data_IF_028499159816
#
_entry.id   IF_028499159816
#
_cell.length_a   1.000
_cell.length_b   1.000
_cell.length_c   1.000
_cell.angle_alpha   90.00
_cell.angle_beta   90.00
_cell.angle_gamma   90.00
#
_symmetry.space_group_name_H-M   'P 1'
#
loop_
_entity.id
_entity.type
_entity.pdbx_description
1 polymer ?
#
# COMPACT_ATOMS: atom_id res chain seq x y z
N UNK A 1 7.20 -16.01 16.80
CA UNK A 1 5.49 -16.48 16.75
C UNK A 1 5.20 -15.08 16.64
N UNK A 2 4.22 -14.86 15.34
CA UNK A 2 3.23 -14.02 15.46
C UNK A 2 2.05 -14.06 16.71
N UNK A 3 1.49 -13.14 17.16
CA UNK A 3 0.49 -13.06 18.34
C UNK A 3 -1.16 -13.45 17.49
N UNK A 4 -1.58 -14.72 18.24
CA UNK A 4 -2.86 -15.78 17.65
C UNK A 4 -3.88 -14.11 17.46
N UNK A 5 -5.10 -14.91 16.70
CA UNK A 5 -6.24 -13.47 16.25
C UNK A 5 -7.55 -14.56 15.48
N UNK A 6 -8.59 -14.32 16.37
CA UNK A 6 -9.50 -15.07 15.96
C UNK A 6 -10.24 -14.59 14.84
N UNK A 7 -10.58 -15.54 13.55
CA UNK A 7 -11.10 -14.63 12.78
C UNK A 7 -12.36 -15.29 12.02
N UNK A 8 -13.60 -14.22 11.67
CA UNK A 8 -14.99 -14.79 11.58
C UNK A 8 -14.67 -14.61 10.06
N UNK A 9 -15.06 -16.14 8.97
CA UNK A 9 -15.15 -15.64 7.80
C UNK A 9 -16.94 -15.40 7.15
N UNK A 10 -17.67 -15.03 7.18
CA UNK A 10 -19.41 -15.37 7.32
C UNK A 10 -19.54 -15.83 5.52
N UNK A 11 -18.63 -15.76 4.55
CA UNK A 11 -19.22 -15.58 3.18
C UNK A 11 -17.91 -16.28 2.44
N UNK A 12 -17.09 -17.36 2.46
CA UNK A 12 -16.41 -17.83 1.95
C UNK A 12 -16.38 -17.94 1.05
N UNK A 13 -17.33 -18.19 -0.06
CA UNK A 13 -17.53 -18.62 -1.29
C UNK A 13 -18.00 -16.94 -2.10
N UNK A 14 -17.84 -15.70 -1.62
CA UNK A 14 -18.55 -14.69 -2.14
C UNK A 14 -17.52 -13.38 -1.84
N UNK A 15 -16.36 -12.95 -2.95
CA UNK A 15 -15.73 -11.86 -2.68
C UNK A 15 -16.70 -10.61 -2.74
N UNK A 16 -15.66 -9.82 -2.04
CA UNK A 16 -16.25 -8.56 -1.97
C UNK A 16 -15.45 -7.72 -3.35
N UNK A 17 -14.51 -7.93 -3.67
CA UNK A 17 -13.98 -6.95 -4.87
C UNK A 17 -13.02 -7.51 -5.55
N UNK A 18 -12.31 -7.32 -6.63
CA UNK A 18 -10.96 -7.72 -7.26
C UNK A 18 -9.98 -6.69 -7.85
N UNK A 19 -9.03 -6.34 -7.64
CA UNK A 19 -7.94 -5.88 -8.31
C UNK A 19 -7.01 -6.05 -9.51
N UNK A 20 -6.12 -5.46 -10.39
CA UNK A 20 -5.29 -6.41 -11.11
C UNK A 20 -4.77 -7.43 -10.27
N UNK A 21 -4.31 -7.58 -8.88
CA UNK A 21 -3.25 -8.54 -8.36
C UNK A 21 -4.11 -8.96 -7.61
N UNK A 22 -5.10 -9.01 -6.72
CA UNK A 22 -5.92 -9.28 -5.51
C UNK A 22 -7.25 -9.69 -5.93
N UNK A 23 -7.66 -10.44 -5.13
CA UNK A 23 -9.21 -10.75 -4.70
C UNK A 23 -9.31 -10.51 -3.17
N UNK A 24 -10.28 -9.86 -3.30
CA UNK A 24 -10.70 -8.98 -1.31
C UNK A 24 -12.22 -10.16 -1.18
N UNK A 25 -11.93 -10.24 0.51
CA UNK A 25 -13.39 -10.71 0.43
C UNK A 25 -13.22 -10.27 2.28
N UNK A 26 -14.71 -10.08 2.70
CA UNK A 26 -14.69 -9.30 3.61
C UNK A 26 -14.61 -10.47 4.59
N UNK A 27 -14.11 -9.98 5.89
CA UNK A 27 -13.61 -10.96 6.93
C UNK A 27 -13.72 -10.00 8.31
N UNK A 28 -14.16 -10.87 9.60
CA UNK A 28 -14.18 -10.38 11.10
C UNK A 28 -12.69 -10.68 11.73
N UNK A 29 -11.80 -9.46 12.47
CA UNK A 29 -11.55 -10.17 13.85
C UNK A 29 -12.00 -9.91 14.95
N UNK A 30 -11.89 -11.03 15.63
CA UNK A 30 -13.09 -10.80 16.71
C UNK A 30 -12.16 -10.93 18.12
N UNK A 31 -12.07 -10.07 19.22
CA UNK A 31 -11.73 -9.47 19.80
C UNK A 31 -12.05 -10.84 21.00
N UNK A 32 -11.27 -10.82 22.04
CA UNK A 32 -11.51 -11.76 23.40
C UNK A 32 -12.80 -11.21 24.27
N UNK A 33 -12.98 -10.36 24.30
CA UNK A 33 -14.02 -9.49 24.35
C UNK A 33 -15.77 -10.33 23.86
N UNK A 34 -15.36 -10.74 22.49
CA UNK A 34 -16.54 -11.08 21.56
C UNK A 34 -16.65 -9.75 20.77
N UNK A 35 -16.23 -8.57 21.05
CA UNK A 35 -16.16 -7.67 19.48
C UNK A 35 -15.68 -7.76 18.50
N UNK A 36 -16.21 -7.66 16.99
CA UNK A 36 -15.93 -7.77 15.65
C UNK A 36 -15.89 -6.87 14.97
N UNK A 37 -14.83 -6.88 14.44
CA UNK A 37 -14.25 -5.28 13.78
C UNK A 37 -13.97 -6.07 12.28
N UNK A 38 -14.60 -5.36 11.50
CA UNK A 38 -14.74 -5.14 9.89
C UNK A 38 -14.12 -5.43 8.84
N UNK A 39 -12.99 -6.24 8.28
CA UNK A 39 -11.67 -6.35 7.69
C UNK A 39 -11.92 -6.73 6.78
N UNK A 40 -10.69 -6.17 5.70
CA UNK A 40 -10.61 -6.95 4.16
C UNK A 40 -9.45 -7.71 4.34
N UNK A 41 -10.00 -8.76 4.07
CA UNK A 41 -8.68 -10.09 3.59
C UNK A 41 -8.42 -10.28 2.15
N UNK A 42 -7.55 -10.01 1.43
CA UNK A 42 -6.60 -9.73 0.35
C UNK A 42 -5.59 -11.09 0.03
N UNK A 43 -5.98 -11.84 -0.86
CA UNK A 43 -5.40 -12.81 -1.59
C UNK A 43 -4.79 -12.52 -3.32
N UNK A 44 -3.50 -13.37 -3.22
CA UNK A 44 -3.05 -13.14 -4.81
C UNK A 44 -4.36 -13.96 -5.78
N UNK A 45 -4.61 -13.26 -6.80
CA UNK A 45 -5.04 -13.90 -7.78
C UNK A 45 -4.90 -14.71 -8.32
N UNK A 46 -5.15 -15.94 -9.12
CA UNK A 46 -4.83 -17.40 -9.34
C UNK A 46 -3.99 -16.93 -10.80
N UNK A 47 -4.43 -15.64 -11.40
CA UNK A 47 -3.50 -15.36 -12.49
C UNK A 47 -2.32 -14.56 -12.50
N UNK A 48 -1.74 -14.38 -11.19
CA UNK A 48 -0.46 -14.29 -10.67
C UNK A 48 0.05 -15.33 -10.15
N UNK A 49 1.40 -15.30 -11.14
CA UNK A 49 2.15 -16.68 -11.02
C UNK A 49 3.38 -16.85 -10.01
N UNK A 50 3.71 -18.09 -9.62
CA UNK A 50 4.70 -18.35 -8.80
C UNK A 50 5.01 -17.43 -7.18
N UNK A 51 3.27 -17.43 -7.06
CA UNK A 51 2.99 -16.69 -5.80
C UNK A 51 3.61 -17.39 -4.76
N UNK A 52 4.27 -16.74 -3.61
CA UNK A 52 4.88 -17.04 -2.68
C UNK A 52 4.70 -16.42 -0.59
N UNK A 53 5.00 -17.27 0.24
CA UNK A 53 4.33 -16.23 1.19
C UNK A 53 5.29 -14.87 1.19
N UNK A 54 6.58 -14.88 0.95
CA UNK A 54 7.31 -13.93 0.57
C UNK A 54 7.18 -12.47 0.21
N UNK A 55 5.66 -13.06 -0.98
CA UNK A 55 5.17 -12.07 -1.54
C UNK A 55 3.86 -11.41 -0.59
N UNK A 56 3.53 -12.32 0.40
CA UNK A 56 2.53 -11.54 1.56
C UNK A 56 3.26 -10.62 2.22
N UNK A 57 4.61 -10.74 2.88
CA UNK A 57 5.31 -10.29 3.66
C UNK A 57 6.08 -9.00 2.52
N UNK A 58 5.99 -9.10 1.91
CA UNK A 58 6.97 -7.85 0.73
C UNK A 58 5.43 -6.79 0.97
N UNK A 59 4.08 -7.15 0.70
CA UNK A 59 3.20 -6.13 1.07
C UNK A 59 3.36 -5.14 2.44
N UNK A 60 3.63 -5.98 3.27
CA UNK A 60 3.73 -5.17 4.85
C UNK A 60 4.50 -4.60 5.08
N UNK A 61 6.01 -4.99 4.52
CA UNK A 61 7.03 -3.83 4.12
C UNK A 61 6.98 -2.78 3.28
N UNK A 62 6.44 -2.83 1.92
CA UNK A 62 5.98 -1.44 1.38
C UNK A 62 5.21 -0.70 2.19
N UNK A 63 4.36 -1.34 2.70
CA UNK A 63 3.33 -0.23 3.56
C UNK A 63 3.77 0.31 4.63
N UNK A 64 4.90 -0.43 5.84
CA UNK A 64 5.04 0.42 6.80
C UNK A 64 6.52 0.96 6.23
N UNK A 65 7.20 0.78 5.01
CA UNK A 65 8.11 1.76 4.25
C UNK A 65 7.64 3.05 3.73
N UNK A 66 6.14 2.95 3.53
CA UNK A 66 5.55 4.29 3.23
C UNK A 66 4.85 5.24 4.56
N UNK A 67 4.48 4.52 5.07
CA UNK A 67 4.05 4.90 6.70
C UNK A 67 5.88 5.76 7.05
N UNK A 68 6.71 4.98 6.88
CA UNK A 68 7.83 6.50 7.40
C UNK A 68 8.34 7.21 6.59
N UNK A 69 7.80 7.13 4.98
CA UNK A 69 7.94 9.01 4.42
C UNK A 69 7.10 9.18 4.50
N UNK A 70 5.69 8.83 5.08
CA UNK A 70 4.73 9.89 5.16
C UNK A 70 4.98 10.81 6.72
N UNK A 71 5.67 10.29 7.41
CA UNK A 71 5.96 10.92 8.95
C UNK A 71 6.94 11.27 8.42
N UNK A 72 7.85 11.14 7.24
CA UNK A 72 8.80 12.45 7.09
C UNK A 72 8.66 13.36 6.23
N UNK A 73 7.54 13.24 5.39
CA UNK A 73 6.65 14.21 4.47
C UNK A 73 6.02 15.11 5.32
N UNK A 74 5.45 14.80 6.34
CA UNK A 74 4.31 15.38 7.94
C UNK A 74 5.63 16.55 8.36
N UNK A 75 6.68 15.88 8.88
CA UNK A 75 7.81 16.87 9.25
C UNK A 75 8.45 17.62 8.62
N UNK A 76 8.71 17.34 6.92
CA UNK A 76 8.74 18.53 5.88
C UNK A 76 7.92 19.27 5.88
N UNK A 77 6.50 19.28 5.96
CA UNK A 77 5.48 20.26 5.48
C UNK A 77 5.49 21.29 6.63
N UNK A 78 5.88 20.62 7.61
CA UNK A 78 6.22 21.62 9.22
C UNK A 78 7.47 22.35 9.22
N UNK A 79 8.19 22.10 8.58
CA UNK A 79 9.48 22.32 8.71
C UNK A 79 9.80 23.65 7.60
N UNK A 80 8.94 23.30 6.73
CA UNK A 80 8.42 24.51 5.43
C UNK A 80 7.83 25.24 5.77
N UNK A 81 6.89 25.81 6.47
CA UNK A 81 5.97 26.33 7.03
C UNK A 81 4.39 25.96 5.85
N UNK A 82 4.55 25.00 5.27
CA UNK A 82 3.20 24.32 4.24
C UNK A 82 2.25 24.17 5.10
N UNK A 83 1.02 24.71 5.17
CA UNK A 83 0.04 24.52 5.30
C UNK A 83 -1.20 24.32 4.66
N UNK A 84 -2.17 23.89 5.11
CA UNK A 84 -3.61 23.83 4.39
C UNK A 84 -3.69 22.86 3.18
N UNK A 85 -2.64 21.34 3.84
CA UNK A 85 -2.67 20.28 3.06
C UNK A 85 -3.22 19.36 3.75
N UNK A 86 -4.21 18.20 3.33
CA UNK A 86 -4.77 16.89 3.83
C UNK A 86 -3.87 16.34 4.33
N UNK A 87 -3.73 15.90 5.48
CA UNK A 87 -2.79 14.93 6.10
C UNK A 87 -3.37 13.28 5.36
N UNK A 88 -2.04 12.62 5.18
CA UNK A 88 -2.63 11.36 4.26
C UNK A 88 -2.14 10.21 5.86
N UNK A 89 -3.02 9.52 5.54
CA UNK A 89 -2.54 8.38 6.57
C UNK A 89 -2.55 6.81 5.88
N UNK A 90 -1.69 5.63 5.77
CA UNK A 90 -1.55 4.32 5.50
C UNK A 90 -2.42 3.73 6.52
N UNK A 91 -3.53 2.83 6.25
CA UNK A 91 -4.14 2.29 7.33
C UNK A 91 -3.09 1.11 7.72
N UNK A 92 -3.32 0.41 8.74
CA UNK A 92 -2.55 -0.86 9.18
C UNK A 92 -2.53 -2.61 7.96
N UNK A 93 -2.13 -3.17 7.94
CA UNK A 93 -1.96 -3.80 7.35
C UNK A 93 -1.35 -5.68 8.59
N UNK A 94 -1.92 -6.60 8.30
CA UNK A 94 -1.06 -7.65 8.39
C UNK A 94 -1.33 -9.05 8.11
N UNK A 95 -0.34 -9.63 8.12
CA UNK A 95 -0.21 -11.10 7.43
C UNK A 95 -0.92 -12.02 7.86
N UNK A 96 -1.64 -12.73 7.89
CA UNK A 96 -2.68 -13.81 8.90
C UNK A 96 -1.95 -14.85 7.64
N UNK A 97 -1.40 -16.12 8.42
CA UNK A 97 -1.21 -17.44 8.21
C UNK A 97 -2.37 -18.81 8.87
N UNK A 98 -3.20 -19.60 7.86
CA UNK A 98 -4.42 -20.03 8.85
C UNK A 98 -3.39 -21.52 8.64
N UNK A 99 -3.04 -22.47 9.51
CA UNK A 99 -2.88 -23.42 9.42
C UNK A 99 -3.52 -24.56 8.82
N UNK A 100 -3.05 -25.80 7.43
CA UNK A 100 -4.60 -26.58 7.40
C UNK A 100 -5.09 -27.17 8.04
N UNK A 101 -4.64 -28.03 9.30
CA UNK A 101 -5.96 -27.85 10.64
C UNK A 101 -6.74 -27.39 10.57
N UNK A 102 -6.63 -25.92 11.16
CA UNK A 102 -7.58 -24.97 11.58
C UNK A 102 -8.43 -24.53 10.69
N UNK A 103 -8.41 -24.72 9.09
CA UNK A 103 -9.42 -24.88 7.63
C UNK A 103 -10.72 -26.02 8.05
N UNK A 104 -11.49 -25.73 8.00
CA UNK A 104 -12.66 -26.47 8.26
C UNK A 104 -12.60 -27.78 6.86
N UNK A 105 -13.18 -28.81 7.39
CA UNK A 105 -12.40 -29.78 6.55
C UNK A 105 -13.18 -29.94 5.31
N UNK A 106 -14.44 -29.31 5.28
CA UNK A 106 -15.20 -29.65 3.39
C UNK A 106 -14.47 -28.37 2.45
N UNK A 107 -13.55 -27.23 3.35
CA UNK A 107 -13.30 -26.13 3.09
C UNK A 107 -11.70 -26.23 2.47
N UNK A 108 -11.26 -27.87 3.09
CA UNK A 108 -9.24 -27.75 3.01
C UNK A 108 -9.19 -27.81 1.17
N UNK A 109 -10.04 -28.27 0.53
CA UNK A 109 -9.63 -28.51 -0.79
C UNK A 109 -10.87 -27.97 -2.18
N UNK A 110 -11.34 -26.61 -1.70
CA UNK A 110 -12.38 -25.98 -2.55
C UNK A 110 -11.59 -25.55 -3.90
N UNK A 111 -12.52 -25.92 -5.00
CA UNK A 111 -11.79 -25.60 -5.85
C UNK A 111 -11.87 -23.58 -6.25
N UNK A 112 -12.90 -22.85 -5.39
CA UNK A 112 -13.52 -21.40 -5.74
C UNK A 112 -13.62 -21.24 -4.01
N UNK A 113 -13.66 -19.70 -3.96
CA UNK A 113 -14.07 -19.05 -2.48
C UNK A 113 -12.70 -19.03 -2.15
N UNK A 114 -12.63 -18.67 -0.98
CA UNK A 114 -11.48 -17.75 0.17
C UNK A 114 -10.31 -18.85 0.79
N UNK A 115 -11.09 -19.67 0.32
CA UNK A 115 -9.21 -20.95 0.99
C UNK A 115 -8.81 -21.34 0.22
N UNK A 116 -9.58 -21.52 -1.35
CA UNK A 116 -9.12 -21.77 -2.36
C UNK A 116 -7.53 -21.07 -2.96
N UNK A 117 -7.56 -20.06 -2.66
CA UNK A 117 -5.98 -19.24 -3.05
C UNK A 117 -4.96 -19.83 -1.78
N UNK A 118 -3.70 -20.15 -2.52
CA UNK A 118 -2.64 -20.88 -1.93
C UNK A 118 -1.57 -20.47 -2.35
N UNK A 119 -0.30 -20.66 -1.56
CA UNK A 119 0.96 -20.14 -2.50
C UNK A 119 1.12 -21.37 -3.31
N UNK A 120 1.93 -20.91 -3.88
CA UNK A 120 2.39 -22.41 -5.02
C UNK A 120 3.47 -22.76 -4.71
N UNK A 121 4.62 -22.57 -4.02
CA UNK A 121 5.66 -23.11 -3.28
C UNK A 121 5.12 -24.17 -2.41
N UNK A 122 4.41 -23.69 -1.52
CA UNK A 122 4.00 -24.43 -0.43
C UNK A 122 2.36 -24.90 -0.33
N UNK A 123 1.55 -24.59 -0.90
CA UNK A 123 0.19 -24.84 -0.89
C UNK A 123 -0.12 -24.21 0.61
N UNK A 124 0.44 -23.12 1.14
CA UNK A 124 0.38 -22.58 2.49
C UNK A 124 -0.80 -21.71 2.29
N UNK A 125 -1.52 -21.32 3.26
CA UNK A 125 -2.87 -20.30 3.14
C UNK A 125 -2.54 -19.08 3.84
N UNK A 126 -2.62 -18.01 3.11
CA UNK A 126 -1.91 -16.72 4.02
C UNK A 126 -2.96 -15.93 2.85
N UNK A 127 -2.90 -14.56 3.34
CA UNK A 127 -3.27 -13.32 3.15
C UNK A 127 -2.88 -12.17 3.92
N UNK A 128 -3.23 -11.06 3.53
CA UNK A 128 -3.47 -9.85 4.03
C UNK A 128 -4.42 -9.29 4.93
N UNK A 129 -4.34 -8.83 5.76
CA UNK A 129 -5.75 -8.24 6.24
C UNK A 129 -5.87 -6.74 6.97
N UNK A 130 -6.68 -6.44 6.48
CA UNK A 130 -6.58 -4.49 7.01
C UNK A 130 -7.74 -4.33 7.27
N UNK A 131 -7.75 -3.45 8.36
CA UNK A 131 -9.28 -2.68 8.64
C UNK A 131 -10.12 -1.93 6.97
N UNK A 132 -11.32 -2.35 7.04
CA UNK A 132 -12.65 -2.09 6.15
C UNK A 132 -12.85 -0.81 6.45
N UNK A 133 -12.40 0.00 4.84
CA UNK A 133 -12.24 1.60 4.66
C UNK A 133 -13.81 1.58 4.78
N UNK A 134 -14.74 2.45 5.32
CA UNK A 134 -16.16 2.44 5.07
C UNK A 134 -15.75 3.69 3.80
N UNK A 135 -16.69 3.89 2.50
CA UNK A 135 -16.65 5.26 2.19
C UNK A 135 -16.56 5.08 0.16
N UNK A 136 -16.14 5.83 -0.53
CA UNK A 136 -15.88 5.92 -1.83
C UNK A 136 -14.55 5.31 -2.15
N UNK A 137 -14.24 4.12 -2.68
CA UNK A 137 -12.69 3.72 -2.95
C UNK A 137 -12.46 4.52 -3.85
N UNK A 138 -11.19 5.22 -4.18
CA UNK A 138 -10.69 5.95 -5.06
C UNK A 138 -8.91 5.57 -5.13
N UNK A 139 -8.88 5.15 -6.19
CA UNK A 139 -7.44 5.81 -6.72
C UNK A 139 -6.93 6.85 -7.47
N UNK A 140 -6.25 7.28 -6.86
CA UNK A 140 -5.42 9.33 -7.25
C UNK A 140 -4.31 8.11 -8.32
N UNK A 141 -3.73 7.71 -7.90
CA UNK A 141 -2.48 7.30 -9.24
C UNK A 141 -2.25 5.99 -9.22
N UNK A 142 -1.69 6.01 -10.43
CA UNK A 142 -1.37 4.10 -10.68
C UNK A 142 0.23 3.96 -10.66
N UNK A 143 0.57 2.49 -10.44
CA UNK A 143 2.02 2.66 -9.82
C UNK A 143 2.80 2.77 -12.14
N UNK A 144 2.33 2.79 -12.44
CA UNK A 144 2.23 3.15 -14.27
C UNK A 144 2.39 4.42 -14.52
N UNK A 145 2.31 5.35 -13.73
CA UNK A 145 2.27 7.04 -13.71
C UNK A 145 0.99 7.84 -14.16
N UNK A 146 0.16 6.95 -14.11
CA UNK A 146 -1.47 7.67 -14.61
C UNK A 146 -1.57 8.68 -13.44
N UNK A 147 -2.27 9.43 -13.78
CA UNK A 147 -3.08 10.59 -12.32
C UNK A 147 -4.55 10.26 -12.35
N UNK A 148 -5.48 9.79 -11.74
CA UNK A 148 -7.16 10.10 -12.19
C UNK A 148 -7.65 11.75 -11.41
N UNK A 149 -8.15 12.10 -12.14
CA UNK A 149 -8.74 13.35 -12.14
C UNK A 149 -10.14 13.26 -11.25
N UNK A 150 -10.61 12.35 -12.22
CA UNK A 150 -11.91 12.25 -11.39
C UNK A 150 -12.61 10.71 -10.66
N UNK A 151 -13.52 10.11 -10.64
CA UNK A 151 -14.02 8.83 -10.20
C UNK A 151 -14.64 8.72 -11.54
N UNK A 152 -15.14 6.76 -11.65
CA UNK A 152 -15.73 6.59 -12.51
C UNK A 152 -17.16 6.34 -12.44
N UNK A 153 -17.74 6.93 -11.28
CA UNK A 153 -19.31 7.29 -10.89
C UNK A 153 -18.65 8.84 -10.29
N UNK A 154 -19.88 9.93 -11.03
CA UNK A 154 -19.87 11.25 -10.50
C UNK A 154 -20.16 11.54 -9.54
N UNK A 155 -19.21 12.08 -8.35
CA UNK A 155 -19.83 12.20 -6.56
C UNK A 155 -20.39 13.93 -6.69
N UNK A 156 -20.66 14.12 -5.73
CA UNK A 156 -20.99 15.63 -5.52
C UNK A 156 -20.16 16.47 -5.76
N UNK A 157 -19.79 17.56 -5.91
CA UNK A 157 -19.47 18.89 -5.85
C UNK A 157 -18.16 18.98 -4.84
N UNK A 158 -18.85 19.19 -3.84
CA UNK A 158 -17.86 19.28 -2.43
C UNK A 158 -17.00 18.12 -2.59
N UNK A 159 -17.80 16.77 -3.06
CA UNK A 159 -16.90 15.41 -2.46
C UNK A 159 -15.54 15.05 -3.66
N UNK A 160 -15.99 16.05 -4.74
CA UNK A 160 -15.07 16.41 -5.87
C UNK A 160 -13.91 17.07 -5.86
N UNK A 161 -14.28 18.15 -4.86
CA UNK A 161 -13.51 19.19 -4.23
C UNK A 161 -12.41 18.71 -3.66
N UNK A 162 -12.79 18.21 -2.36
CA UNK A 162 -11.97 17.46 -1.11
C UNK A 162 -11.34 15.79 -1.71
N UNK A 163 -11.82 15.58 -2.79
CA UNK A 163 -10.63 14.12 -3.49
C UNK A 163 -9.88 14.78 -4.18
N UNK A 164 -10.41 16.28 -4.68
CA UNK A 164 -8.87 17.08 -5.68
C UNK A 164 -7.55 17.50 -4.75
N UNK A 165 -8.09 18.09 -3.53
CA UNK A 165 -7.32 18.62 -2.41
C UNK A 165 -6.83 16.93 -1.57
N UNK A 166 -6.92 16.17 -1.53
CA UNK A 166 -5.80 14.76 -1.57
C UNK A 166 -5.38 14.35 -3.03
N UNK A 167 -5.48 14.20 -3.91
CA UNK A 167 -4.63 13.73 -4.96
C UNK A 167 -3.87 14.97 -5.02
N UNK A 168 -3.88 16.45 -5.03
CA UNK A 168 -2.77 17.03 -4.68
C UNK A 168 -1.27 16.94 -3.89
N UNK A 169 -2.42 16.44 -2.62
CA UNK A 169 -1.34 15.71 -1.55
C UNK A 169 -0.43 14.48 -1.94
N UNK A 170 -1.26 13.87 -2.90
CA UNK A 170 -0.58 12.22 -3.38
C UNK A 170 0.52 12.14 -4.34
N UNK A 171 0.49 13.35 -4.97
CA UNK A 171 1.05 13.46 -5.78
C UNK A 171 2.55 14.35 -5.06
N UNK A 172 2.37 15.37 -4.26
CA UNK A 172 3.37 15.99 -3.68
C UNK A 172 4.46 14.93 -2.66
N UNK A 173 3.30 14.09 -2.18
CA UNK A 173 3.73 12.92 -1.45
C UNK A 173 4.76 11.77 -2.54
N UNK A 174 4.69 11.40 -3.31
CA UNK A 174 5.55 10.46 -4.56
C UNK A 174 6.49 11.55 -4.50
N UNK A 175 6.45 12.81 -5.32
CA UNK A 175 7.22 13.33 -5.68
C UNK A 175 8.41 13.34 -4.21
N UNK A 176 8.27 13.85 -3.04
CA UNK A 176 8.61 14.01 -1.57
C UNK A 176 9.49 12.71 -1.49
N UNK A 177 8.59 11.94 -2.11
CA UNK A 177 10.03 10.27 -1.72
C UNK A 177 10.97 10.12 -2.47
N UNK A 178 10.50 10.56 -3.92
CA UNK A 178 11.91 10.68 -5.31
C UNK A 178 12.80 11.30 -4.75
N UNK A 179 12.70 12.39 -3.99
CA UNK A 179 13.78 13.58 -3.57
C UNK A 179 14.40 13.31 -2.50
N UNK A 180 13.27 13.07 -1.47
CA UNK A 180 14.14 12.95 -0.35
C UNK A 180 14.90 11.25 -0.11
N UNK A 181 14.75 10.33 -0.73
CA UNK A 181 15.27 9.23 -1.08
C UNK A 181 16.55 9.19 -1.91
N UNK A 182 16.87 10.55 -2.14
CA UNK A 182 17.67 10.67 -3.24
C UNK A 182 17.63 10.12 -4.49
N UNK A 183 16.07 9.87 -5.11
CA UNK A 183 15.97 9.28 -6.30
C UNK A 183 15.84 7.75 -6.64
N UNK A 184 16.38 6.98 -5.37
CA UNK A 184 16.40 5.82 -4.72
C UNK A 184 14.78 4.97 -5.06
N UNK A 185 14.02 5.35 -4.49
CA UNK A 185 12.46 4.96 -4.41
C UNK A 185 11.11 6.12 -4.89
N UNK A 186 9.97 5.94 -4.84
CA UNK A 186 9.66 6.55 -5.47
C UNK A 186 8.12 5.80 -5.23
N UNK A 187 7.17 5.88 -4.22
CA UNK A 187 5.99 5.48 -3.71
C UNK A 187 5.35 6.09 -4.79
N UNK A 188 3.96 5.16 -5.54
CA UNK A 188 3.23 5.07 -6.19
C UNK A 188 1.93 4.13 -5.86
N UNK A 189 1.08 4.06 -6.79
CA UNK A 189 -0.33 3.63 -6.47
C UNK A 189 -1.21 3.80 -5.59
N UNK A 190 -0.86 5.51 -5.30
CA UNK A 190 -1.82 5.87 -4.15
C UNK A 190 -3.48 5.45 -4.37
N UNK A 191 -4.08 4.94 -3.53
CA UNK A 191 -5.33 4.33 -3.41
C UNK A 191 -6.32 4.69 -1.66
N UNK A 192 -7.33 4.70 -1.81
CA UNK A 192 -8.11 4.52 -0.66
C UNK A 192 -9.46 4.87 -0.35
N UNK A 193 -9.78 5.45 0.51
CA UNK A 193 -11.07 6.26 1.26
C UNK A 193 -10.62 7.33 1.88
N UNK A 194 -10.71 8.49 1.13
CA UNK A 194 -11.09 10.16 1.46
C UNK A 194 -9.38 10.02 1.55
N UNK A 195 -8.22 10.64 2.53
CA UNK A 195 -7.04 10.67 2.78
C UNK A 195 -6.12 9.10 3.50
N UNK A 196 -7.20 8.59 4.09
CA UNK A 196 -6.65 7.45 4.29
C UNK A 196 -6.73 6.07 3.01
N UNK A 197 -5.14 5.82 2.82
CA UNK A 197 -4.54 5.06 2.30
C UNK A 197 -4.47 3.47 2.23
N UNK A 198 -4.29 2.64 1.15
CA UNK A 198 -3.99 1.34 1.27
C UNK A 198 -3.45 1.08 0.15
N UNK A 199 -2.96 -0.40 -0.04
CA UNK A 199 -2.21 -1.04 -1.15
C UNK A 199 -0.93 -0.11 -2.42
N UNK A 200 -0.48 0.75 -1.19
CA UNK A 200 0.90 1.52 -1.84
C UNK A 200 1.96 0.74 -3.08
N UNK A 201 2.30 1.27 -3.61
CA UNK A 201 3.67 0.24 -4.47
C UNK A 201 4.64 1.48 -4.59
N UNK A 202 5.94 1.08 -4.25
CA UNK A 202 7.19 1.58 -4.45
C UNK A 202 7.93 0.85 -5.52
N UNK A 203 8.60 1.96 -6.35
CA UNK A 203 9.18 1.36 -7.56
C UNK A 203 10.72 1.48 -6.86
N UNK A 204 12.05 1.12 -7.13
CA UNK A 204 13.59 1.35 -6.94
C UNK A 204 14.56 1.20 -8.32
N UNK A 205 15.23 1.93 -7.90
CA UNK A 205 15.89 2.55 -9.00
C UNK A 205 16.66 1.41 -9.65
N UNK A 206 16.77 0.17 -9.37
CA UNK A 206 17.68 -1.30 -9.54
C UNK A 206 16.54 -1.88 -10.25
N UNK A 207 15.03 -1.65 -9.41
CA UNK A 207 14.12 -3.02 -9.70
C UNK A 207 14.24 -3.89 -8.76
N UNK A 208 14.64 -3.52 -7.94
CA UNK A 208 14.73 -4.79 -6.69
C UNK A 208 14.19 -4.64 -5.57
N UNK A 209 13.35 -5.59 -4.99
CA UNK A 209 12.54 -5.14 -3.53
C UNK A 209 11.41 -5.15 -3.89
N UNK A 210 10.02 -4.82 -2.77
CA UNK A 210 8.80 -4.62 -2.92
C UNK A 210 8.12 -5.18 -3.87
N UNK A 211 8.27 -6.19 -4.28
CA UNK A 211 7.56 -7.08 -5.03
C UNK A 211 7.23 -7.25 -6.47
N UNK A 212 6.35 -7.78 -6.89
CA UNK A 212 5.99 -7.69 -8.96
C UNK A 212 5.23 -6.44 -9.37
N UNK A 213 4.49 -5.46 -8.27
CA UNK A 213 4.60 -4.18 -8.92
C UNK A 213 5.20 -3.37 -8.81
N UNK A 214 6.61 -3.28 -8.57
CA UNK A 214 7.99 -2.52 -9.00
C UNK A 214 8.32 -2.99 -10.18
N UNK A 215 8.36 -1.70 -10.88
CA UNK A 215 8.70 -1.33 -12.40
C UNK A 215 9.73 -0.68 -12.44
N UNK A 216 10.56 -0.75 -11.16
CA UNK A 216 12.10 -0.01 -11.77
C UNK A 216 12.00 1.45 -12.28
N UNK A 217 13.42 1.42 -12.39
CA UNK A 217 13.56 3.09 -13.33
C UNK A 217 12.25 2.76 -14.82
N UNK A 218 12.19 2.15 -15.24
CA UNK A 218 10.69 2.58 -15.81
C UNK A 218 9.90 2.62 -15.27
N UNK A 219 9.01 2.56 -14.49
CA UNK A 219 7.89 2.81 -13.71
C UNK A 219 8.18 4.09 -13.06
N UNK A 220 9.41 4.68 -12.70
CA UNK A 220 10.22 5.64 -12.10
C UNK A 220 9.87 6.85 -13.52
N UNK A 221 10.55 6.70 -14.61
CA UNK A 221 10.31 7.53 -15.81
C UNK A 221 8.97 7.88 -16.26
N UNK A 222 8.13 6.77 -15.95
CA UNK A 222 6.79 7.01 -16.52
C UNK A 222 5.53 7.86 -15.66
N UNK A 223 6.04 7.87 -14.05
CA UNK A 223 5.82 8.79 -13.41
C UNK A 223 6.74 10.54 -13.77
N UNK A 224 7.90 10.35 -13.91
CA UNK A 224 8.37 11.46 -14.03
C UNK A 224 7.82 12.54 -15.48
N UNK A 225 7.40 11.76 -16.22
CA UNK A 225 7.10 12.36 -17.48
C UNK A 225 5.88 12.77 -17.49
N UNK A 226 4.64 12.33 -16.18
CA UNK A 226 3.41 12.79 -16.09
C UNK A 226 2.67 13.99 -15.03
N UNK A 227 4.41 13.93 -13.52
CA UNK A 227 3.91 14.63 -12.93
C UNK A 227 4.29 15.97 -13.29
N UNK A 228 2.92 16.65 -13.10
CA UNK A 228 3.09 18.00 -12.85
C UNK A 228 2.94 18.95 -11.14
N UNK A 229 4.60 19.33 -11.11
CA UNK A 229 4.49 19.85 -9.79
C UNK A 229 3.09 21.21 -9.31
N UNK A 230 2.36 20.29 -7.99
CA UNK A 230 1.79 21.37 -8.08
C UNK A 230 2.05 22.63 -6.90
N UNK A 231 0.91 23.34 -6.23
CA UNK A 231 1.27 24.35 -4.87
C UNK A 231 2.20 23.67 -3.99
N UNK A 232 1.98 22.55 -3.39
CA UNK A 232 2.49 21.84 -2.04
C UNK A 232 4.22 21.78 -2.57
N UNK A 233 3.92 20.64 -3.84
CA UNK A 233 5.76 20.88 -4.19
C UNK A 233 6.44 22.05 -4.38
N UNK A 234 5.91 23.00 -4.58
CA UNK A 234 6.73 24.14 -4.63
C UNK A 234 6.77 24.72 -3.16
N UNK A 235 5.50 24.68 -2.56
CA UNK A 235 5.85 25.60 -1.11
C UNK A 235 6.79 24.65 -0.14
N UNK A 236 7.06 23.32 -0.80
CA UNK A 236 8.14 22.54 -0.07
C UNK A 236 9.48 23.05 -0.48
N UNK A 237 9.59 23.54 -1.95
CA UNK A 237 10.79 23.53 -2.19
C UNK A 237 11.06 22.46 -3.02
N UNK A 238 10.48 21.37 -3.59
CA UNK A 238 10.69 20.88 -4.52
C UNK A 238 11.63 20.80 -5.81
N UNK A 239 12.57 20.35 -6.18
CA UNK A 239 13.25 20.19 -7.41
C UNK A 239 11.89 20.22 -8.48
N UNK A 240 12.09 20.97 -9.36
CA UNK A 240 11.02 20.76 -10.30
C UNK A 240 11.63 19.20 -11.53
N UNK A 241 10.39 18.67 -11.66
CA UNK A 241 10.65 17.48 -12.63
C UNK A 241 10.66 18.21 -14.04
N UNK A 242 10.17 19.13 -14.62
CA UNK A 242 9.82 19.63 -16.17
C UNK A 242 11.74 19.78 -16.64
N UNK A 243 12.13 19.45 -16.39
CA UNK A 243 13.80 18.92 -16.69
C UNK A 243 14.58 18.24 -16.20
N UNK A 244 13.77 17.39 -15.64
CA UNK A 244 14.78 16.11 -14.73
C UNK A 244 15.04 15.09 -15.66
N UNK A 245 16.23 14.51 -15.69
CA UNK A 245 16.26 13.15 -15.86
C UNK A 245 16.83 12.08 -14.58
N UNK A 246 16.49 10.99 -14.75
CA UNK A 246 16.57 9.75 -13.97
C UNK A 246 18.72 9.68 -13.49
N UNK A 247 19.11 10.18 -14.48
CA UNK A 247 20.60 9.78 -14.12
C UNK A 247 20.65 10.92 -12.77
N UNK A 248 19.99 11.76 -12.62
CA UNK A 248 20.23 12.49 -11.52
C UNK A 248 19.93 12.09 -10.16
N UNK A 249 19.76 10.84 -9.87
CA UNK A 249 18.98 9.82 -9.24
C UNK A 249 19.74 8.64 -8.89
N UNK A 250 20.94 8.45 -8.23
CA UNK A 250 21.24 6.85 -8.21
C UNK A 250 21.82 7.39 -6.87
N UNK A 251 21.24 7.30 -5.98
CA UNK A 251 22.16 6.79 -4.54
C UNK A 251 21.61 5.87 -3.42
N UNK A 252 21.57 4.70 -4.00
CA UNK A 252 21.58 2.99 -3.45
C UNK A 252 21.68 3.35 -2.24
N UNK A 253 22.83 4.20 -1.32
CA UNK A 253 22.85 4.13 -0.09
C UNK A 253 21.59 4.46 1.19
N UNK A 254 20.95 5.52 0.49
CA UNK A 254 19.70 6.31 1.06
C UNK A 254 18.75 5.52 0.96
N UNK A 255 18.91 3.99 0.05
CA UNK A 255 17.95 3.46 0.64
C UNK A 255 18.13 2.11 1.36
N UNK A 256 19.07 1.70 1.74
CA UNK A 256 19.44 1.14 3.06
C UNK A 256 18.95 1.87 4.66
N UNK A 257 18.98 3.48 4.43
CA UNK A 257 18.83 3.97 5.36
C UNK A 257 17.05 3.70 5.23
N UNK A 258 16.54 3.85 4.58
CA UNK A 258 14.83 3.82 4.78
C UNK A 258 14.69 2.19 4.95
N UNK A 259 15.34 1.10 4.54
CA UNK A 259 15.14 -0.05 4.82
C UNK A 259 15.20 -0.49 6.31
N UNK A 260 16.22 -0.12 6.92
CA UNK A 260 17.09 -0.10 8.39
C UNK A 260 15.80 1.00 9.24
N UNK A 261 15.27 1.83 9.09
CA UNK A 261 14.09 2.72 9.49
C UNK A 261 13.20 1.82 9.50
N UNK A 262 12.80 1.36 8.46
CA UNK A 262 11.23 0.47 8.33
C UNK A 262 11.43 -0.61 9.47
N UNK A 263 12.71 -1.21 9.45
CA UNK A 263 12.80 -2.66 9.85
C UNK A 263 12.86 -1.94 12.08
N UNK A 264 13.46 -0.87 11.96
CA UNK A 264 13.76 -0.17 13.41
C UNK A 264 12.14 -0.49 13.98
N UNK A 265 11.14 0.60 13.24
CA UNK A 265 10.34 0.86 13.69
C UNK A 265 9.28 -0.44 13.46
N UNK A 266 9.22 -1.48 13.09
CA UNK A 266 8.83 -3.10 12.94
C UNK A 266 9.05 -3.53 14.22
N UNK A 267 10.48 -3.51 14.52
CA UNK A 267 10.88 -3.99 15.97
C UNK A 267 9.91 -3.12 17.30
N UNK A 268 9.69 -1.82 16.96
CA UNK A 268 9.42 -1.18 18.20
C UNK A 268 7.99 -1.48 18.24
N UNK A 269 7.10 -1.91 16.95
CA UNK A 269 5.46 -2.31 17.06
C UNK A 269 5.26 -3.84 16.94
N UNK A 270 6.05 -4.42 16.77
CA UNK A 270 6.08 -5.68 17.04
C UNK A 270 5.71 -6.23 18.83
N UNK A 271 4.70 -6.82 19.23
CA UNK A 271 4.56 -7.46 20.35
C UNK A 271 6.02 -7.94 20.93
N UNK A 272 6.30 -7.62 22.77
CA UNK A 272 7.78 -8.13 22.93
C UNK A 272 7.44 -10.12 22.52
N UNK A 273 8.43 -10.41 21.74
CA UNK A 273 8.07 -12.25 22.04
C UNK A 273 8.63 -12.35 23.14
N UNK A 274 6.94 -13.26 23.62
CA UNK A 274 7.47 -14.27 24.53
C UNK A 274 7.93 -15.17 24.64
#
# INVERSE_FOLDING_TARGET
MGAPTMIRIPHPNRGLAQGGMRACFEVFEVSDDGLSTAMVAKLFRRTILEVSERDYFNEGEIQKTCQVFLKEFSNALKKTGTTGVTPLSYIDSVVVYIPPKQIPEPMRNVRKGFFSYKTENTREFLFTMEPKLEGHFTKYTSNDGAVFYSNEVRQAIADHNARLEVLKTCEAFSHFTLEESGGSMLVCDLQGVQSFLTDPQIHTIDGECFGMGNMGAIGMQRWLARHKCNDICKKMGLKSCEKTTLKRFDNVEKREKYFKKAQANYKKSAPPLA
#
